data_IF_227727820928
#
_entry.id   IF_227727820928
#
_cell.length_a   1.000
_cell.length_b   1.000
_cell.length_c   1.000
_cell.angle_alpha   90.00
_cell.angle_beta   90.00
_cell.angle_gamma   90.00
#
_symmetry.space_group_name_H-M   'P 1'
#
loop_
_entity.id
_entity.type
_entity.pdbx_description
1 polymer ?
#
# COMPACT_ATOMS: atom_id res chain seq x y z
N UNK A 1 -2.66 12.16 3.19
CA UNK A 1 -1.83 11.17 3.84
C UNK A 1 -2.36 11.61 5.54
N UNK A 2 -3.12 10.68 6.39
CA UNK A 2 -3.26 10.72 7.69
C UNK A 2 -2.82 9.77 8.65
N UNK A 3 -1.69 9.63 9.17
CA UNK A 3 -1.69 8.69 9.71
C UNK A 3 -0.66 9.01 11.46
N UNK A 4 -1.01 8.22 12.87
CA UNK A 4 -0.32 9.04 13.47
C UNK A 4 0.98 8.92 13.94
N UNK A 5 1.80 9.79 14.01
CA UNK A 5 3.09 9.83 13.41
C UNK A 5 3.80 9.27 14.84
N UNK A 6 3.46 9.12 15.73
CA UNK A 6 4.37 8.50 16.99
C UNK A 6 4.28 7.01 16.49
N UNK A 7 4.03 6.74 15.83
CA UNK A 7 3.93 5.33 15.22
C UNK A 7 4.74 5.14 14.40
N UNK A 8 5.15 6.15 13.85
CA UNK A 8 6.17 6.03 12.64
C UNK A 8 7.86 5.80 12.82
N UNK A 9 8.35 4.76 12.59
CA UNK A 9 9.60 4.59 12.68
C UNK A 9 10.57 4.16 10.72
N UNK A 10 11.44 5.31 10.68
CA UNK A 10 12.64 5.82 9.99
C UNK A 10 11.71 6.10 8.65
N UNK A 11 10.18 6.85 8.76
CA UNK A 11 9.93 7.48 7.50
C UNK A 11 8.48 5.95 7.25
N UNK A 12 8.69 4.90 7.90
CA UNK A 12 7.44 4.12 7.16
C UNK A 12 6.76 3.57 8.71
N UNK A 13 5.88 3.41 8.32
CA UNK A 13 4.41 2.19 9.32
C UNK A 13 4.38 0.97 9.02
N UNK A 14 4.27 0.74 9.45
CA UNK A 14 3.11 -0.95 9.49
C UNK A 14 1.81 -0.88 10.07
N UNK A 15 1.08 -0.85 9.07
CA UNK A 15 -0.89 -0.93 9.42
C UNK A 15 -1.10 -2.44 9.28
N UNK A 16 -2.20 -2.88 10.39
CA UNK A 16 -2.71 -3.89 10.49
C UNK A 16 -4.11 -3.74 9.69
N UNK A 17 -4.28 -3.92 8.79
CA UNK A 17 -5.81 -4.45 7.82
C UNK A 17 -6.54 -5.05 8.46
N UNK A 18 -6.08 -6.46 9.18
CA UNK A 18 -6.89 -7.49 9.10
C UNK A 18 -8.51 -6.57 9.80
N UNK A 19 -9.40 -7.58 9.35
CA UNK A 19 -11.18 -7.51 10.34
C UNK A 19 -11.19 -7.17 11.19
N UNK A 20 -10.42 -7.80 12.09
CA UNK A 20 -10.32 -8.13 13.52
C UNK A 20 -9.66 -6.41 14.13
N UNK A 21 -8.98 -5.94 13.48
CA UNK A 21 -8.46 -4.99 14.01
C UNK A 21 -8.64 -3.42 13.06
N UNK A 22 -9.75 -3.47 12.64
CA UNK A 22 -9.51 -2.24 11.47
C UNK A 22 -11.47 -2.15 11.56
N UNK A 23 -12.16 -1.04 11.39
CA UNK A 23 -13.51 -0.93 10.98
C UNK A 23 -13.51 0.14 9.79
N UNK A 24 -14.76 0.15 8.92
CA UNK A 24 -15.20 -0.25 7.65
C UNK A 24 -13.97 0.39 6.82
N UNK A 25 -12.87 -0.86 6.71
CA UNK A 25 -11.74 -1.19 5.37
C UNK A 25 -12.96 -0.52 4.32
N UNK A 26 -12.26 0.52 3.80
CA UNK A 26 -11.94 0.58 2.21
C UNK A 26 -10.99 1.06 1.68
N UNK A 27 -11.20 0.04 -0.04
CA UNK A 27 -9.92 -0.20 -0.68
C UNK A 27 -9.84 0.31 -2.28
N UNK A 28 -10.03 1.98 -1.82
CA UNK A 28 -10.00 2.06 -3.35
C UNK A 28 -9.05 2.52 -4.38
N UNK A 29 -9.38 3.41 -5.45
CA UNK A 29 -8.01 3.16 -6.62
C UNK A 29 -7.06 3.72 -6.17
N UNK A 30 -7.40 5.24 -5.23
CA UNK A 30 -6.79 6.44 -4.90
C UNK A 30 -6.11 6.27 -3.50
N UNK A 31 -7.09 5.88 -2.67
CA UNK A 31 -6.53 5.53 -1.21
C UNK A 31 -7.38 4.56 -0.13
N UNK A 32 -6.52 4.24 0.61
CA UNK A 32 -7.18 3.30 1.46
C UNK A 32 -7.57 3.81 2.91
N UNK A 33 -9.08 3.86 3.23
CA UNK A 33 -9.51 4.40 4.39
C UNK A 33 -9.84 2.84 5.46
N UNK A 34 -9.26 3.31 6.61
CA UNK A 34 -9.76 2.69 7.78
C UNK A 34 -10.06 3.38 8.81
N UNK A 35 -10.84 3.09 9.92
CA UNK A 35 -10.44 3.23 11.66
C UNK A 35 -10.00 2.37 12.01
N UNK A 36 -8.65 2.63 13.05
CA UNK A 36 -7.95 1.67 13.39
C UNK A 36 -8.22 2.25 15.18
N UNK A 37 -7.06 1.35 15.99
CA UNK A 37 -6.64 1.77 16.90
C UNK A 37 -5.47 1.96 17.38
N UNK A 38 -5.04 2.99 18.06
CA UNK A 38 -3.70 3.25 17.99
C UNK A 38 -3.60 3.83 19.83
N UNK A 39 -2.78 2.77 20.46
CA UNK A 39 -3.08 3.09 21.83
C UNK A 39 -3.89 3.28 22.84
N UNK A 40 -5.46 2.33 22.28
CA UNK A 40 -6.16 2.63 22.70
C UNK A 40 -7.47 3.58 21.79
N UNK A 41 -6.93 4.55 21.66
CA UNK A 41 -7.44 5.49 20.95
C UNK A 41 -7.85 5.25 19.35
N UNK A 42 -8.84 5.58 19.51
CA UNK A 42 -9.59 5.26 17.79
C UNK A 42 -9.12 6.61 16.98
N UNK A 43 -8.91 5.95 16.00
CA UNK A 43 -8.31 7.26 14.76
C UNK A 43 -8.30 6.78 13.19
N UNK A 44 -9.02 7.49 12.29
CA UNK A 44 -9.08 7.52 11.24
C UNK A 44 -7.74 7.51 10.28
N UNK A 45 -7.52 6.53 9.64
CA UNK A 45 -6.34 6.67 8.66
C UNK A 45 -6.52 6.56 7.16
N UNK A 46 -6.05 7.59 6.48
CA UNK A 46 -5.88 7.49 5.00
C UNK A 46 -4.65 7.31 4.48
N UNK A 47 -4.69 6.49 3.74
CA UNK A 47 -3.38 6.23 2.58
C UNK A 47 -3.56 5.93 1.31
N UNK A 48 -2.73 7.26 0.58
CA UNK A 48 -2.60 6.81 -0.60
C UNK A 48 -1.92 6.23 -1.40
N UNK A 49 -2.74 5.23 -2.59
CA UNK A 49 -2.02 4.08 -2.79
C UNK A 49 -0.47 3.81 -3.08
N UNK A 50 -0.10 5.20 -3.88
CA UNK A 50 1.16 5.50 -4.01
C UNK A 50 2.43 5.66 -3.43
N UNK A 51 1.69 5.81 -1.81
CA UNK A 51 2.72 5.57 -0.73
C UNK A 51 2.78 3.82 -0.17
N UNK A 52 2.13 3.20 -0.56
CA UNK A 52 1.83 1.43 -0.45
C UNK A 52 2.61 1.28 -0.62
N UNK A 53 4.02 0.54 0.19
CA UNK A 53 5.35 0.20 0.12
C UNK A 53 5.01 -1.44 -0.66
N UNK A 54 4.04 -1.92 0.43
CA UNK A 54 4.06 -3.67 0.07
C UNK A 54 2.86 -4.18 1.17
N UNK A 55 2.80 -5.14 1.24
CA UNK A 55 1.37 -5.83 1.60
C UNK A 55 1.73 -7.44 1.86
N UNK A 56 1.97 -7.88 3.21
CA UNK A 56 2.52 -9.19 3.41
C UNK A 56 1.86 -9.75 4.55
N UNK A 57 1.36 -10.85 4.75
CA UNK A 57 0.87 -11.71 6.01
C UNK A 57 1.75 -11.96 6.91
N UNK A 58 1.49 -11.35 8.27
CA UNK A 58 2.49 -11.78 9.40
C UNK A 58 2.67 -12.65 10.06
N UNK A 59 2.02 -13.82 9.51
CA UNK A 59 2.49 -15.06 9.99
C UNK A 59 3.39 -15.71 9.51
N UNK A 60 3.31 -15.22 8.20
CA UNK A 60 4.61 -16.52 7.42
C UNK A 60 5.48 -15.44 6.27
N UNK A 61 4.99 -14.14 6.27
CA UNK A 61 5.91 -13.18 5.32
C UNK A 61 5.70 -13.29 3.93
N UNK A 62 4.68 -13.77 4.00
CA UNK A 62 4.11 -13.84 2.52
C UNK A 62 3.31 -12.86 2.05
N UNK A 63 3.73 -12.12 0.79
CA UNK A 63 3.60 -11.13 0.23
C UNK A 63 4.16 -10.02 -1.19
N UNK A 64 3.95 -9.11 -1.44
CA UNK A 64 4.67 -8.54 -2.69
C UNK A 64 4.92 -7.13 -1.90
N UNK A 65 6.22 -6.68 -2.39
CA UNK A 65 6.42 -4.90 -2.61
C UNK A 65 6.06 -4.82 -3.61
N UNK A 66 5.62 -3.16 -3.64
CA UNK A 66 5.03 -2.55 -4.65
C UNK A 66 6.45 -1.48 -4.68
N UNK A 67 6.76 -1.55 -6.60
CA UNK A 67 7.78 -0.83 -6.99
C UNK A 67 7.49 0.44 -7.55
N UNK A 68 7.92 1.36 -6.63
CA UNK A 68 7.56 2.70 -6.85
C UNK A 68 8.01 3.41 -8.09
N UNK A 69 8.14 2.57 -8.90
CA UNK A 69 8.49 2.79 -10.41
C UNK A 69 7.54 3.46 -11.60
N UNK A 70 7.25 4.65 -11.03
CA UNK A 70 6.65 5.19 -11.90
C UNK A 70 6.42 4.27 -13.34
N UNK A 71 5.97 3.82 -13.79
CA UNK A 71 5.20 3.19 -14.65
C UNK A 71 5.21 4.93 -15.39
N UNK A 72 5.34 5.56 -16.34
CA UNK A 72 5.30 6.67 -17.14
C UNK A 72 3.91 5.95 -17.62
N UNK A 73 2.74 6.71 -17.99
CA UNK A 73 2.03 6.25 -19.18
C UNK A 73 2.39 6.54 -20.47
N UNK A 74 3.12 5.61 -20.48
CA UNK A 74 3.69 5.81 -21.90
C UNK A 74 3.16 4.55 -22.40
N UNK A 75 1.98 4.34 -23.64
CA UNK A 75 1.40 3.05 -24.36
C UNK A 75 2.77 2.29 -24.70
N UNK A 76 2.59 1.15 -24.47
CA UNK A 76 3.70 -0.06 -24.56
C UNK A 76 4.21 0.21 -26.25
N UNK A 77 5.67 0.64 -27.00
CA UNK A 77 6.23 0.76 -28.02
C UNK A 77 5.79 -0.34 -28.70
N UNK A 78 5.16 -0.44 -29.91
CA UNK A 78 5.47 -1.66 -30.65
C UNK A 78 5.95 -2.24 -31.47
N UNK A 79 7.15 -1.32 -31.07
CA UNK A 79 8.35 -1.80 -31.91
C UNK A 79 9.21 -2.98 -31.11
N UNK A 80 9.20 -3.63 -29.69
CA UNK A 80 10.06 -4.60 -28.84
C UNK A 80 9.36 -5.59 -29.06
N UNK A 81 7.92 -5.79 -29.62
CA UNK A 81 7.42 -7.02 -29.83
C UNK A 81 8.19 -7.59 -31.15
N UNK A 82 8.89 -7.30 -32.09
CA UNK A 82 8.78 -8.10 -33.47
C UNK A 82 10.48 -8.59 -33.65
N UNK A 83 11.05 -8.31 -32.35
CA UNK A 83 12.70 -9.09 -32.67
C UNK A 83 12.69 -10.51 -31.95
N UNK A 84 12.13 -11.29 -32.47
CA UNK A 84 12.24 -12.58 -31.65
C UNK A 84 13.59 -12.73 -33.07
N UNK A 85 14.70 -14.58 -32.21
CA UNK A 85 15.63 -14.38 -32.45
C UNK A 85 15.46 -15.19 -34.12
N UNK A 86 16.30 -14.94 -34.96
CA UNK A 86 16.23 -16.05 -36.14
C UNK A 86 17.13 -17.18 -36.57
#
# INVERSE_FOLDING_TARGET
MEVPQAYVSDGQIVLNVSPTAVVGLDMGNEYIYFNGRFGGVATDITVPIKSILGIYARENGQGMVFDTAEEPDTPPDPQRAEAGPV
#
